data_IF_820988712562
#
_entry.id   IF_820988712562
#
_cell.length_a   1.000
_cell.length_b   1.000
_cell.length_c   1.000
_cell.angle_alpha   90.00
_cell.angle_beta   90.00
_cell.angle_gamma   90.00
#
_symmetry.space_group_name_H-M   'P 1'
#
loop_
_entity.id
_entity.type
_entity.pdbx_description
1 polymer ?
#
# COMPACT_ATOMS: atom_id res chain seq x y z
N UNK A 1 63.50 -22.64 25.06
CA UNK A 1 63.45 -21.72 23.95
C UNK A 1 63.01 -21.93 22.49
N UNK A 2 61.57 -21.21 22.35
CA UNK A 2 61.01 -21.13 20.60
C UNK A 2 60.84 -22.83 20.61
N UNK A 3 59.63 -22.53 19.92
CA UNK A 3 58.12 -22.27 19.23
C UNK A 3 57.12 -23.20 18.27
N UNK A 4 56.10 -23.33 18.44
CA UNK A 4 54.93 -23.23 17.68
C UNK A 4 55.51 -24.33 16.47
N UNK A 5 54.59 -25.52 16.36
CA UNK A 5 53.70 -26.24 15.30
C UNK A 5 52.45 -25.77 15.16
N UNK A 6 51.81 -25.24 13.83
CA UNK A 6 50.09 -24.60 13.98
C UNK A 6 49.26 -25.19 12.65
N UNK A 7 48.33 -25.59 12.77
CA UNK A 7 46.95 -25.59 12.11
C UNK A 7 47.37 -25.95 11.22
N UNK A 8 46.18 -27.54 10.38
CA UNK A 8 45.70 -27.91 9.65
C UNK A 8 44.70 -28.61 9.93
N UNK A 9 43.37 -27.62 9.49
CA UNK A 9 41.77 -27.72 8.99
C UNK A 9 41.75 -29.44 9.13
N UNK A 10 39.82 -29.66 9.76
CA UNK A 10 39.00 -30.16 9.91
C UNK A 10 37.86 -29.20 10.45
N UNK A 11 37.04 -28.88 9.11
CA UNK A 11 35.65 -28.34 9.25
C UNK A 11 34.26 -29.40 9.05
N UNK A 12 34.11 -29.97 10.42
CA UNK A 12 32.64 -30.99 10.49
C UNK A 12 31.07 -30.24 10.13
N UNK A 13 30.75 -30.43 8.86
CA UNK A 13 29.11 -29.57 8.64
C UNK A 13 28.30 -29.91 9.63
N UNK A 14 27.64 -28.69 9.95
CA UNK A 14 25.91 -28.62 10.14
C UNK A 14 25.47 -27.85 9.38
N UNK A 15 24.58 -28.72 8.75
CA UNK A 15 23.39 -27.53 8.07
C UNK A 15 22.62 -27.69 9.13
N UNK A 16 21.35 -26.78 8.48
CA UNK A 16 20.31 -26.22 8.86
C UNK A 16 20.24 -24.54 8.76
N UNK A 17 19.20 -23.76 8.35
CA UNK A 17 17.70 -24.12 7.57
C UNK A 17 17.02 -22.83 7.35
N UNK A 18 16.08 -22.53 6.71
CA UNK A 18 15.33 -21.92 6.25
C UNK A 18 15.37 -20.19 6.28
N UNK A 19 15.66 -19.55 4.94
CA UNK A 19 15.84 -18.45 5.07
C UNK A 19 14.36 -18.00 4.36
N UNK A 20 13.39 -18.60 4.59
CA UNK A 20 12.31 -18.69 3.98
C UNK A 20 10.97 -18.15 5.12
N UNK A 21 11.60 -16.66 5.67
CA UNK A 21 10.46 -16.46 6.86
C UNK A 21 11.05 -15.13 6.90
N UNK A 22 11.38 -14.18 5.91
CA UNK A 22 12.37 -12.57 6.11
C UNK A 22 11.03 -11.41 5.39
N UNK A 23 9.78 -11.68 5.55
CA UNK A 23 8.81 -10.42 5.34
C UNK A 23 8.75 -9.90 6.31
N UNK A 24 7.43 -10.67 7.49
CA UNK A 24 6.70 -10.16 8.68
C UNK A 24 7.45 -10.09 9.72
N UNK A 25 8.53 -10.46 9.74
CA UNK A 25 8.93 -10.32 10.63
C UNK A 25 10.45 -9.10 11.10
N UNK A 26 10.77 -9.43 9.70
CA UNK A 26 11.68 -7.78 9.20
C UNK A 26 11.29 -6.94 9.69
N UNK A 27 10.30 -6.33 9.39
CA UNK A 27 9.23 -5.43 9.24
C UNK A 27 8.68 -4.76 10.85
N UNK A 28 8.76 -5.98 11.54
CA UNK A 28 8.69 -5.93 13.23
C UNK A 28 9.50 -5.95 13.91
N UNK A 29 10.70 -5.13 13.39
CA UNK A 29 12.06 -5.11 13.89
C UNK A 29 12.44 -3.40 14.54
N UNK A 30 13.09 -3.33 15.60
CA UNK A 30 13.73 -1.75 16.14
C UNK A 30 14.08 -1.08 14.98
N UNK A 31 14.66 -1.82 13.67
CA UNK A 31 15.17 -0.84 12.89
C UNK A 31 13.83 0.01 11.92
N UNK A 32 12.80 -0.94 11.75
CA UNK A 32 11.58 -0.44 11.19
C UNK A 32 11.06 1.29 12.48
N UNK A 33 10.99 0.50 13.35
CA UNK A 33 10.70 1.79 14.92
C UNK A 33 11.60 2.90 14.79
N UNK A 34 12.76 2.44 14.71
CA UNK A 34 13.73 4.09 13.74
C UNK A 34 13.27 4.46 12.90
N UNK A 35 13.00 3.95 11.60
CA UNK A 35 12.79 4.48 10.69
C UNK A 35 11.43 5.36 11.22
N UNK A 36 10.41 4.81 10.79
CA UNK A 36 9.12 5.47 10.97
C UNK A 36 9.41 6.58 12.34
N UNK A 37 9.89 6.74 13.11
CA UNK A 37 10.44 7.93 14.11
C UNK A 37 11.37 8.38 13.40
N UNK A 38 12.26 8.65 12.38
CA UNK A 38 12.73 9.40 11.89
C UNK A 38 12.39 10.11 10.80
N UNK A 39 11.04 9.14 10.07
CA UNK A 39 10.34 9.74 9.12
C UNK A 39 8.86 10.35 9.48
N UNK A 40 8.72 10.74 10.69
CA UNK A 40 7.73 11.32 11.76
C UNK A 40 6.62 10.81 11.16
N UNK A 41 6.16 9.35 10.79
CA UNK A 41 5.05 8.67 10.65
C UNK A 41 4.38 8.15 12.04
N UNK A 42 3.02 7.47 11.79
CA UNK A 42 2.19 7.04 12.05
C UNK A 42 2.19 7.45 13.48
N UNK A 43 2.38 6.60 14.69
CA UNK A 43 2.23 7.41 15.72
C UNK A 43 3.32 8.50 16.40
N UNK A 44 4.29 9.21 15.87
CA UNK A 44 5.33 9.67 15.78
C UNK A 44 4.94 10.99 14.90
N UNK A 45 4.04 11.17 13.87
CA UNK A 45 3.83 12.20 13.05
C UNK A 45 2.71 13.01 13.98
N UNK A 46 3.72 14.41 13.84
CA UNK A 46 3.75 15.70 14.49
C UNK A 46 2.62 16.52 13.96
N UNK A 47 2.96 17.85 14.00
CA UNK A 47 1.96 18.58 13.07
C UNK A 47 3.60 19.13 11.89
N UNK A 48 2.58 18.98 10.80
CA UNK A 48 3.32 18.96 9.56
C UNK A 48 3.90 20.63 9.37
N UNK A 49 5.27 20.15 9.36
CA UNK A 49 6.43 21.95 8.79
C UNK A 49 6.75 21.41 6.92
N UNK A 50 5.50 21.91 6.75
CA UNK A 50 5.69 21.79 5.18
C UNK A 50 6.96 22.20 4.26
N UNK A 51 7.69 23.39 4.85
CA UNK A 51 8.90 23.79 4.15
C UNK A 51 10.03 22.64 4.76
N UNK A 52 10.17 22.06 5.78
CA UNK A 52 11.32 21.00 6.26
C UNK A 52 10.80 20.08 5.27
N UNK A 53 9.41 19.58 5.00
CA UNK A 53 8.82 18.33 4.00
C UNK A 53 9.71 18.70 2.80
N UNK A 54 9.17 19.59 2.28
CA UNK A 54 9.88 19.93 1.06
C UNK A 54 11.50 20.09 0.76
N UNK A 55 11.79 20.60 1.48
CA UNK A 55 13.43 21.01 1.63
C UNK A 55 13.95 18.95 1.79
N UNK A 56 13.46 18.21 2.76
CA UNK A 56 13.83 16.60 2.57
C UNK A 56 13.59 15.91 1.44
N UNK A 57 12.50 16.66 0.58
CA UNK A 57 11.42 16.21 -0.43
C UNK A 57 12.98 16.23 -1.74
N UNK A 58 13.42 17.55 -1.83
CA UNK A 58 14.21 18.24 -2.65
C UNK A 58 16.10 17.46 -2.48
N UNK A 59 16.04 16.90 -1.17
CA UNK A 59 17.00 16.60 -0.93
C UNK A 59 16.92 14.93 -1.55
N UNK A 60 16.34 14.09 -1.50
CA UNK A 60 16.14 12.88 -2.00
C UNK A 60 16.09 12.98 -3.31
N UNK A 61 15.22 13.76 -4.23
CA UNK A 61 15.64 13.67 -5.74
C UNK A 61 14.54 13.14 -6.26
N UNK A 62 13.56 12.31 -5.74
CA UNK A 62 13.08 11.16 -6.30
C UNK A 62 12.08 10.76 -5.93
N UNK A 63 10.98 10.57 -6.79
CA UNK A 63 9.32 10.58 -5.78
C UNK A 63 8.53 9.45 -6.89
N UNK A 64 8.48 8.33 -6.60
CA UNK A 64 7.82 7.22 -7.39
C UNK A 64 6.66 7.05 -6.18
N UNK A 65 5.12 6.96 -7.30
CA UNK A 65 3.79 6.68 -7.44
C UNK A 65 3.29 5.56 -8.07
N UNK A 66 2.59 4.26 -7.16
CA UNK A 66 1.90 3.76 -7.60
C UNK A 66 0.40 3.91 -7.51
N UNK A 67 -0.46 4.01 -8.74
CA UNK A 67 -1.83 4.51 -8.81
C UNK A 67 -2.51 4.14 -9.40
N UNK A 68 -3.94 3.65 -8.53
CA UNK A 68 -4.96 3.25 -9.78
C UNK A 68 -5.93 4.34 -10.39
N UNK A 69 -5.57 5.30 -10.00
CA UNK A 69 -6.14 6.49 -10.15
C UNK A 69 -5.87 7.07 -11.84
N UNK A 70 -6.65 6.94 -12.90
CA UNK A 70 -6.22 7.64 -14.22
C UNK A 70 -5.79 9.22 -14.40
N UNK A 71 -6.32 9.94 -13.04
CA UNK A 71 -5.44 11.56 -13.19
C UNK A 71 -4.78 11.60 -12.00
N UNK A 72 -3.81 10.42 -11.97
CA UNK A 72 -2.57 10.45 -10.80
C UNK A 72 -1.17 10.72 -11.66
N UNK A 73 -1.34 10.23 -13.33
CA UNK A 73 -0.32 10.73 -13.89
C UNK A 73 -0.08 12.48 -14.47
N UNK A 74 -1.17 13.27 -14.62
CA UNK A 74 -1.24 14.21 -14.60
C UNK A 74 -1.10 15.26 -13.56
N UNK A 75 -1.73 14.56 -12.67
CA UNK A 75 -1.03 15.51 -11.02
C UNK A 75 0.42 15.19 -10.78
N UNK A 76 0.99 14.06 -11.11
CA UNK A 76 2.25 14.13 -11.24
C UNK A 76 3.02 14.70 -12.05
N UNK A 77 2.55 15.05 -13.15
CA UNK A 77 3.17 16.09 -14.38
C UNK A 77 2.91 17.67 -13.73
N UNK A 78 1.78 18.00 -12.78
CA UNK A 78 1.95 19.25 -12.38
C UNK A 78 2.60 19.42 -11.38
N UNK A 79 3.18 18.16 -10.40
CA UNK A 79 3.79 18.24 -9.18
C UNK A 79 5.47 18.49 -9.97
N UNK A 80 5.78 17.89 -10.88
CA UNK A 80 7.26 17.83 -11.41
C UNK A 80 7.08 19.28 -11.93
N UNK A 81 6.55 20.02 -12.66
CA UNK A 81 6.47 21.41 -13.04
C UNK A 81 6.66 22.38 -11.96
N UNK A 82 5.95 22.20 -10.81
CA UNK A 82 6.09 22.70 -9.19
C UNK A 82 7.52 22.27 -8.62
N UNK A 83 8.08 21.33 -8.74
CA UNK A 83 9.29 20.86 -8.04
C UNK A 83 9.87 19.97 -8.80
N UNK A 84 11.06 21.02 -9.96
CA UNK A 84 11.45 20.37 -10.92
C UNK A 84 12.88 19.71 -10.33
N UNK A 85 13.33 20.01 -9.25
CA UNK A 85 14.28 19.41 -8.79
C UNK A 85 13.95 17.43 -7.93
N UNK A 86 12.82 17.61 -8.33
CA UNK A 86 12.27 16.38 -7.71
C UNK A 86 11.54 15.27 -9.02
N UNK A 87 12.75 14.28 -9.28
CA UNK A 87 12.10 13.55 -10.41
C UNK A 87 10.88 12.35 -10.03
N UNK A 88 9.48 12.73 -10.36
CA UNK A 88 8.43 12.33 -10.25
C UNK A 88 8.37 11.37 -11.71
N UNK A 89 8.11 9.40 -10.60
CA UNK A 89 7.44 8.30 -11.69
C UNK A 89 6.51 7.84 -11.10
N UNK A 90 5.11 8.09 -11.86
CA UNK A 90 3.62 7.75 -11.50
C UNK A 90 3.87 6.10 -12.57
N UNK A 91 3.44 5.39 -12.07
CA UNK A 91 3.01 4.39 -12.66
C UNK A 91 1.60 4.13 -12.49
N UNK A 92 0.68 4.04 -13.51
CA UNK A 92 -0.74 3.93 -13.47
C UNK A 92 -0.83 2.52 -13.89
N UNK A 93 -1.39 1.86 -12.41
CA UNK A 93 -2.00 0.11 -12.31
C UNK A 93 -2.77 0.00 -11.82
N UNK A 94 -3.52 -0.87 -12.10
CA UNK A 94 -4.72 -1.02 -11.76
C UNK A 94 -4.66 -1.54 -10.40
N UNK A 95 -5.65 -1.52 -9.52
CA UNK A 95 -5.67 -1.86 -7.94
C UNK A 95 -5.44 -2.81 -7.98
N UNK A 96 -5.48 -4.00 -8.46
CA UNK A 96 -5.21 -5.49 -8.04
C UNK A 96 -3.37 -5.77 -8.41
N UNK A 97 -3.09 -5.01 -9.18
CA UNK A 97 -1.58 -5.29 -9.89
C UNK A 97 -1.03 -4.29 -9.22
N UNK A 98 -1.80 -2.94 -8.48
CA UNK A 98 -0.90 -2.21 -7.46
C UNK A 98 -0.06 -3.00 -6.40
N UNK A 99 -1.44 -3.64 -5.24
CA UNK A 99 -1.40 -4.19 -4.78
C UNK A 99 -0.11 -5.57 -4.62
N UNK A 100 -0.09 -6.21 -6.01
CA UNK A 100 0.50 -7.39 -5.89
C UNK A 100 2.02 -7.19 -6.30
N UNK A 101 2.06 -5.72 -6.93
CA UNK A 101 3.59 -5.22 -7.23
C UNK A 101 4.08 -4.71 -6.09
N UNK A 102 3.64 -4.19 -5.21
CA UNK A 102 4.13 -3.64 -3.35
C UNK A 102 4.37 -4.87 -2.60
N UNK A 103 3.60 -5.63 -2.48
CA UNK A 103 4.02 -7.24 -1.98
C UNK A 103 5.25 -7.97 -2.80
N UNK A 104 5.18 -7.97 -4.11
CA UNK A 104 6.11 -8.82 -4.55
C UNK A 104 7.45 -8.11 -4.35
N UNK A 105 7.71 -6.85 -4.57
CA UNK A 105 8.48 -6.03 -4.09
C UNK A 105 9.49 -6.13 -3.24
N UNK A 106 8.03 -6.06 -1.77
CA UNK A 106 8.87 -5.83 -0.60
C UNK A 106 8.98 -7.23 -0.07
N UNK A 107 8.26 -8.26 -0.67
CA UNK A 107 9.03 -9.71 -0.17
C UNK A 107 10.44 -10.10 -1.00
N UNK A 108 10.75 -9.33 -2.27
CA UNK A 108 12.22 -9.50 -2.59
C UNK A 108 13.30 -8.40 -1.82
N UNK A 109 12.32 -7.83 -0.69
CA UNK A 109 13.12 -6.81 -0.08
C UNK A 109 13.82 -5.41 -0.76
N UNK A 110 12.89 -5.32 -1.75
CA UNK A 110 12.85 -3.88 -2.90
C UNK A 110 11.94 -3.08 -2.61
N UNK A 111 12.29 -1.54 -1.99
CA UNK A 111 11.65 -0.62 -1.55
C UNK A 111 11.31 0.48 -2.06
N UNK A 112 10.58 -0.24 -3.82
CA UNK A 112 10.94 1.29 -4.71
C UNK A 112 9.99 2.56 -4.98
N UNK A 113 8.60 2.12 -4.28
CA UNK A 113 7.60 3.00 -3.96
C UNK A 113 7.67 3.86 -2.68
N UNK A 114 7.12 5.06 -3.26
CA UNK A 114 6.99 6.23 -1.78
C UNK A 114 5.42 6.13 -1.39
N UNK A 115 4.61 6.38 -2.48
CA UNK A 115 2.95 6.38 -2.37
C UNK A 115 2.53 5.47 -3.02
N UNK A 116 1.30 5.05 -2.29
CA UNK A 116 0.46 3.90 -2.70
C UNK A 116 -1.27 4.49 -3.02
N UNK A 117 -1.50 4.81 -4.06
CA UNK A 117 -3.01 4.82 -3.91
C UNK A 117 -3.64 3.92 -4.38
N UNK A 118 -4.59 2.72 -4.04
CA UNK A 118 -5.54 2.12 -4.46
C UNK A 118 -6.96 1.73 -4.22
N UNK A 119 -7.45 1.74 -4.71
CA UNK A 119 -9.07 1.40 -4.47
C UNK A 119 -9.91 -0.22 -3.68
N UNK A 120 -7.95 -0.70 -3.38
CA UNK A 120 -8.93 -1.80 -2.67
C UNK A 120 -8.39 -2.62 -1.60
N UNK A 121 -8.86 -1.21 -0.53
CA UNK A 121 -9.38 -1.01 0.74
C UNK A 121 -8.86 -2.19 1.48
N UNK A 122 -9.75 -3.42 0.87
CA UNK A 122 -9.33 -4.61 2.01
C UNK A 122 -8.57 -5.31 2.14
N UNK A 123 -7.42 -5.56 0.92
CA UNK A 123 -6.12 -5.73 0.76
C UNK A 123 -4.63 -4.97 1.59
N UNK A 124 -5.61 -3.35 1.59
CA UNK A 124 -4.54 -2.98 2.19
C UNK A 124 -4.76 -2.70 3.77
N UNK A 125 -5.86 -3.00 3.87
CA UNK A 125 -5.97 -2.92 5.24
C UNK A 125 -5.59 -3.79 6.03
N UNK A 126 -6.26 -4.88 5.40
CA UNK A 126 -5.70 -6.72 6.37
C UNK A 126 -4.52 -6.92 5.39
N UNK A 127 -4.10 -6.86 4.82
CA UNK A 127 -2.53 -7.64 3.88
C UNK A 127 -1.38 -6.71 3.82
N UNK A 128 -1.44 -5.57 3.70
CA UNK A 128 -0.29 -4.71 3.26
C UNK A 128 0.04 -4.02 4.86
N UNK A 129 -1.22 -3.58 5.69
CA UNK A 129 -1.00 -2.86 6.34
C UNK A 129 -0.17 -3.21 8.01
N UNK A 130 -1.02 -4.35 8.44
CA UNK A 130 -0.11 -5.40 9.44
C UNK A 130 0.93 -5.66 8.76
N UNK A 131 1.03 -5.80 7.46
CA UNK A 131 2.68 -6.73 7.48
C UNK A 131 3.88 -5.54 7.43
N UNK A 132 3.38 -4.45 7.87
CA UNK A 132 4.14 -3.19 7.57
C UNK A 132 4.52 -2.77 5.90
N UNK A 133 3.79 -3.25 5.15
CA UNK A 133 4.40 -2.72 3.64
C UNK A 133 3.97 -1.87 3.56
N UNK A 134 2.44 -0.78 3.91
CA UNK A 134 2.42 0.47 3.64
C UNK A 134 2.11 0.97 5.31
N UNK A 135 2.24 2.58 5.54
CA UNK A 135 2.19 3.37 6.50
C UNK A 135 1.20 3.88 6.38
N UNK A 136 0.24 4.26 7.19
CA UNK A 136 -0.87 5.68 7.03
C UNK A 136 -0.02 6.84 7.25
N UNK A 137 -0.09 7.92 6.39
CA UNK A 137 0.35 9.01 6.49
C UNK A 137 -1.15 10.12 6.27
N UNK A 138 -0.97 11.09 7.49
CA UNK A 138 -2.76 12.16 7.01
C UNK A 138 -2.08 13.28 7.80
N UNK A 139 -1.84 13.73 6.34
CA UNK A 139 -1.78 15.48 6.42
C UNK A 139 -2.49 16.32 7.20
N UNK A 140 -2.02 17.40 8.16
CA UNK A 140 -2.14 17.60 9.13
C UNK A 140 -3.78 18.86 8.67
N UNK A 141 -3.39 18.88 7.52
CA UNK A 141 -4.48 20.24 7.02
C UNK A 141 -5.75 19.12 6.51
N UNK A 142 -5.46 18.44 6.47
CA UNK A 142 -6.87 17.22 5.96
C UNK A 142 -7.56 16.70 7.81
N UNK A 143 -6.81 17.32 8.73
CA UNK A 143 -7.53 16.38 10.32
C UNK A 143 -9.20 17.34 10.65
N UNK A 144 -9.00 18.76 9.93
CA UNK A 144 -10.09 18.99 9.84
C UNK A 144 -11.29 19.41 9.08
N UNK A 145 -10.91 18.61 7.87
CA UNK A 145 -11.66 18.08 6.73
C UNK A 145 -12.43 16.88 5.93
N UNK A 146 -11.63 16.07 6.91
CA UNK A 146 -11.88 14.16 6.92
C UNK A 146 -12.50 13.80 7.99
N UNK A 147 -13.63 13.58 7.98
CA UNK A 147 -13.97 12.62 9.41
C UNK A 147 -12.88 11.39 10.33
N UNK A 148 -12.69 11.22 11.01
CA UNK A 148 -11.49 10.08 11.75
C UNK A 148 -12.10 8.69 11.18
N UNK A 149 -13.18 8.77 10.97
CA UNK A 149 -13.60 7.17 10.45
C UNK A 149 -12.92 6.80 8.87
N UNK A 150 -12.53 8.15 8.54
CA UNK A 150 -12.16 7.51 6.98
C UNK A 150 -10.43 8.39 6.94
N UNK A 151 -10.03 8.60 8.09
CA UNK A 151 -8.71 8.94 8.03
C UNK A 151 -7.18 7.58 8.75
N UNK A 152 -8.66 6.33 9.16
CA UNK A 152 -8.21 5.73 9.96
C UNK A 152 -8.78 4.14 9.93
N UNK A 153 -8.12 3.07 9.50
CA UNK A 153 -6.54 2.95 9.50
C UNK A 153 -5.71 2.77 8.33
N UNK A 154 -6.49 3.51 7.25
CA UNK A 154 -6.06 4.18 6.35
C UNK A 154 -6.30 5.38 5.19
N UNK A 155 -6.19 6.75 4.99
CA UNK A 155 -6.35 8.16 4.49
C UNK A 155 -7.72 7.51 3.48
N UNK A 156 -8.77 7.64 3.58
CA UNK A 156 -9.61 7.49 2.83
C UNK A 156 -10.18 8.68 1.40
N UNK A 157 -9.05 8.79 0.58
CA UNK A 157 -9.62 10.24 0.14
C UNK A 157 -11.16 9.88 -0.79
N UNK A 158 -11.32 8.97 -1.53
CA UNK A 158 -12.38 8.57 -2.40
C UNK A 158 -13.38 7.98 -1.77
N UNK A 159 -14.33 7.83 -1.99
CA UNK A 159 -15.51 7.13 -1.76
C UNK A 159 -16.13 6.50 -3.18
N UNK A 160 -16.01 4.99 -3.77
CA UNK A 160 -16.41 5.25 -5.03
C UNK A 160 -18.03 4.10 -4.56
N UNK A 161 -18.66 4.62 -5.61
CA UNK A 161 -20.68 4.33 -5.46
C UNK A 161 -20.17 3.69 -6.91
N UNK A 162 -21.33 2.56 -6.91
CA UNK A 162 -21.35 1.90 -8.13
C UNK A 162 -23.14 2.74 -8.34
N UNK A 163 -23.41 3.00 -9.52
CA UNK A 163 -24.48 3.32 -9.92
C UNK A 163 -24.88 2.85 -11.58
N UNK A 164 -25.95 1.73 -11.53
CA UNK A 164 -26.71 1.67 -12.44
C UNK A 164 -27.23 2.80 -13.37
N UNK A 165 -26.06 3.23 -14.62
CA UNK A 165 -26.70 4.25 -15.76
C UNK A 165 -27.10 3.54 -17.31
N UNK A 166 -27.68 4.23 -17.72
CA UNK A 166 -28.32 3.87 -18.99
C UNK A 166 -28.52 4.74 -19.71
N UNK A 167 -28.21 4.57 -21.35
CA UNK A 167 -28.53 5.60 -22.28
C UNK A 167 -29.88 6.45 -22.63
N UNK A 168 -30.04 7.50 -22.19
CA UNK A 168 -31.42 8.45 -22.41
C UNK A 168 -31.55 8.71 -23.70
N UNK A 169 -30.52 8.92 -24.92
CA UNK A 169 -31.10 8.56 -26.02
C UNK A 169 -31.35 7.84 -26.44
N UNK A 170 -31.18 6.08 -26.31
CA UNK A 170 -31.43 4.89 -26.57
C UNK A 170 -33.06 4.75 -26.04
N UNK A 171 -33.30 4.96 -24.55
CA UNK A 171 -34.35 4.78 -24.19
C UNK A 171 -35.04 5.72 -23.19
N UNK A 172 -36.18 6.35 -23.32
CA UNK A 172 -37.06 7.37 -22.62
C UNK A 172 -37.15 6.60 -21.58
N UNK A 173 -37.10 5.50 -20.80
CA UNK A 173 -37.37 5.21 -19.96
C UNK A 173 -36.43 4.17 -19.00
N UNK A 174 -35.79 3.78 -17.52
CA UNK A 174 -35.23 3.57 -17.16
C UNK A 174 -35.25 1.84 -17.66
N UNK A 175 -34.23 1.11 -18.52
CA UNK A 175 -34.89 -0.11 -18.78
C UNK A 175 -34.60 -1.11 -17.97
N UNK A 176 -33.93 -0.72 -16.43
CA UNK A 176 -33.59 -1.64 -15.37
C UNK A 176 -34.39 -1.26 -14.58
N UNK A 177 -35.40 -2.44 -13.83
CA UNK A 177 -36.71 -2.05 -13.55
C UNK A 177 -36.44 -2.85 -11.86
N UNK A 178 -35.14 -3.30 -11.89
CA UNK A 178 -34.93 -4.24 -10.06
C UNK A 178 -33.46 -3.96 -10.69
N UNK A 179 -32.84 -4.40 -9.25
CA UNK A 179 -31.68 -4.66 -9.07
C UNK A 179 -31.21 -6.46 -7.83
N UNK A 180 -32.02 -6.95 -9.24
CA UNK A 180 -31.51 -8.50 -9.02
C UNK A 180 -30.30 -8.56 -8.80
N UNK A 181 -29.58 -8.28 -8.30
CA UNK A 181 -27.82 -9.26 -8.27
C UNK A 181 -28.44 -10.30 -8.51
N UNK A 182 -27.93 -11.10 -9.41
CA UNK A 182 -28.12 -12.51 -9.83
C UNK A 182 -26.58 -12.32 -9.00
N UNK A 183 -26.46 -13.27 -7.54
CA UNK A 183 -25.85 -14.38 -7.35
C UNK A 183 -26.70 -15.43 -7.81
N UNK A 184 -25.27 -15.58 -8.80
CA UNK A 184 -25.29 -16.66 -9.54
C UNK A 184 -24.59 -18.01 -7.97
N UNK A 185 -25.65 -18.25 -7.20
CA UNK A 185 -25.40 -19.21 -6.63
C UNK A 185 -24.99 -20.76 -7.67
N UNK A 186 -24.13 -20.68 -7.80
CA UNK A 186 -23.33 -22.30 -8.08
C UNK A 186 -24.22 -23.09 -7.21
N UNK A 187 -24.51 -24.20 -7.43
CA UNK A 187 -25.78 -24.99 -6.35
C UNK A 187 -24.75 -25.60 -5.05
N UNK A 188 -24.22 -25.07 -4.43
CA UNK A 188 -24.70 -24.89 -2.76
C UNK A 188 -25.79 -26.62 -2.21
N UNK A 189 -25.82 -27.71 -2.70
CA UNK A 189 -26.31 -28.60 -2.19
C UNK A 189 -25.99 -28.37 -1.04
N UNK A 190 -27.17 -27.65 -0.02
CA UNK A 190 -27.42 -27.88 1.33
C UNK A 190 -29.13 -28.50 1.78
N UNK A 191 -28.90 -29.33 2.71
CA UNK A 191 -29.45 -30.10 3.15
C UNK A 191 -31.18 -29.15 3.47
N UNK A 192 -32.36 -30.30 2.98
CA UNK A 192 -33.15 -29.80 3.84
C UNK A 192 -33.67 -29.71 5.34
N UNK A 193 -34.11 -28.56 5.70
CA UNK A 193 -34.45 -28.91 7.18
C UNK A 193 -35.85 -28.57 6.83
N UNK A 194 -36.62 -29.91 7.26
CA UNK A 194 -38.35 -29.86 7.40
C UNK A 194 -38.42 -29.76 8.85
N UNK A 195 -39.52 -28.57 8.71
CA UNK A 195 -40.65 -28.15 9.82
C UNK A 195 -41.43 -29.39 9.91
N UNK A 196 -42.27 -29.27 11.18
CA UNK A 196 -42.27 -29.08 12.76
C UNK A 196 -41.40 -30.23 13.59
#
# INVERSE_FOLDING_TARGET
>A
MRLKAKHLTLLLGIGLASAAATGAWAQNSPKFEAWLKAAKLGVHQGEDNWDEIIAAAKKEGALTVYSSATTMTAAGEDFAKAYPEIKVQVFPLGSEKTIEKVLSEHQAGIHAVDVVYSGGTQQMVYELLPDRNIVNYVPGYLKDRIDEKHREPLLTQNIEAFAITYNGAANTEPPIKNCQIALKRSPLIALKASPP
#
